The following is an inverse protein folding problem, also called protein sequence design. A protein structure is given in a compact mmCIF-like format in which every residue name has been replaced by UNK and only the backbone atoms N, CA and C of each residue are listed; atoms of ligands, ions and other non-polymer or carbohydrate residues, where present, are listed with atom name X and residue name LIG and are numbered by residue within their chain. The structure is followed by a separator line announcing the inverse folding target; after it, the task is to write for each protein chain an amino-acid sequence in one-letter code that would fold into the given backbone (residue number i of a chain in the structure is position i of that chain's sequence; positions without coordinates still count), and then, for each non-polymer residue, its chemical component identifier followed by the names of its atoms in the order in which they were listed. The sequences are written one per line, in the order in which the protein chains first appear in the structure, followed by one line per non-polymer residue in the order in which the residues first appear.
data_IF_921479671744
#
_entry.id   IF_921479671744
#
_cell.length_a   1.000
_cell.length_b   1.000
_cell.length_c   1.000
_cell.angle_alpha   90.00
_cell.angle_beta   90.00
_cell.angle_gamma   90.00
#
_symmetry.space_group_name_H-M   'P 1'
#
loop_
_entity.id
_entity.type
_entity.pdbx_description
1 polymer ?
#
# COMPACT_ATOMS: atom_id res chain seq x y z
N UNK A 1 12.98 -5.40 -20.47
CA UNK A 1 13.77 -5.05 -19.20
C UNK A 1 12.55 -4.18 -18.75
N UNK A 2 12.71 -4.60 -17.37
CA UNK A 2 12.21 -3.85 -16.16
C UNK A 2 12.90 -2.31 -15.78
N UNK A 3 11.95 -1.46 -15.33
CA UNK A 3 12.24 -0.47 -15.84
C UNK A 3 11.58 0.21 -13.93
N UNK A 4 12.45 1.35 -13.25
CA UNK A 4 11.49 1.85 -11.97
C UNK A 4 10.48 2.13 -12.04
N UNK A 5 9.93 2.75 -13.64
CA UNK A 5 8.65 3.01 -13.39
C UNK A 5 7.60 1.67 -13.81
N UNK A 6 7.93 0.48 -14.27
CA UNK A 6 7.30 -0.43 -13.91
C UNK A 6 7.04 -0.88 -12.82
N UNK A 7 7.38 -0.56 -11.69
CA UNK A 7 7.42 -1.15 -10.33
C UNK A 7 6.50 0.05 -9.75
N UNK A 8 6.63 1.81 -10.55
CA UNK A 8 6.32 2.78 -9.57
C UNK A 8 4.74 2.19 -10.15
N UNK A 9 4.39 1.83 -11.12
CA UNK A 9 3.01 1.76 -11.78
C UNK A 9 2.07 0.41 -10.83
N UNK A 10 2.88 -0.20 -10.76
CA UNK A 10 2.71 -1.64 -9.36
C UNK A 10 2.10 -0.58 -8.48
N UNK A 11 2.78 -0.04 -7.92
CA UNK A 11 3.24 0.17 -6.12
C UNK A 11 2.02 1.53 -5.93
N UNK A 12 2.02 2.36 -7.00
CA UNK A 12 1.55 3.63 -7.13
C UNK A 12 -0.41 3.72 -6.48
N UNK A 13 -1.13 2.46 -6.95
CA UNK A 13 -2.78 2.07 -7.27
C UNK A 13 -2.38 0.82 -5.66
N UNK A 14 -1.30 0.68 -4.64
CA UNK A 14 -1.56 -0.14 -3.44
C UNK A 14 -1.81 0.57 -2.50
N UNK A 15 -2.82 0.34 -1.69
CA UNK A 15 -3.13 1.08 -0.58
C UNK A 15 -2.23 1.35 0.84
N UNK A 16 -2.27 2.54 1.29
CA UNK A 16 -1.29 3.06 1.91
C UNK A 16 0.10 3.07 1.49
N UNK A 17 0.67 2.36 0.26
CA UNK A 17 1.69 2.97 -0.20
C UNK A 17 1.68 4.26 -0.95
N UNK A 18 3.54 4.62 -0.43
CA UNK A 18 3.79 6.12 -1.11
C UNK A 18 5.16 6.02 -1.29
N UNK A 19 5.45 6.98 -2.05
CA UNK A 19 6.41 7.05 -2.84
C UNK A 19 7.44 8.48 -2.32
N UNK A 20 8.38 8.50 -1.90
CA UNK A 20 9.33 9.43 -0.90
C UNK A 20 10.70 9.33 -1.28
N UNK A 21 11.28 10.17 -1.44
CA UNK A 21 12.88 10.68 -1.74
C UNK A 21 12.93 11.02 -0.20
N UNK A 22 14.11 10.07 -0.29
CA UNK A 22 15.16 10.45 0.87
C UNK A 22 16.56 10.08 0.38
N UNK A 23 17.74 11.44 0.47
CA UNK A 23 18.73 11.76 0.42
C UNK A 23 19.29 11.33 -1.20
N UNK A 24 18.33 11.62 -1.64
CA UNK A 24 18.56 11.22 -3.30
C UNK A 24 18.49 9.84 -3.92
N UNK A 25 17.47 9.28 -2.93
CA UNK A 25 16.98 7.77 -3.41
C UNK A 25 15.15 8.04 -3.05
N UNK A 26 14.69 7.20 -4.39
CA UNK A 26 12.95 7.34 -4.17
C UNK A 26 13.01 5.46 -3.72
N UNK A 27 12.06 6.07 -2.45
CA UNK A 27 11.55 4.60 -1.83
C UNK A 27 9.97 4.55 -1.36
N UNK A 28 9.57 3.32 -1.22
CA UNK A 28 7.75 3.56 -1.41
C UNK A 28 7.43 2.78 0.08
N UNK A 29 7.13 3.30 0.73
CA UNK A 29 6.65 3.54 2.26
C UNK A 29 5.38 2.83 2.84
N UNK A 30 4.91 2.42 3.63
CA UNK A 30 3.52 1.64 4.69
C UNK A 30 3.88 2.22 5.71
N UNK A 31 2.91 3.45 5.97
CA UNK A 31 2.98 4.06 7.26
C UNK A 31 4.62 4.86 7.47
N UNK A 32 5.54 3.75 8.47
CA UNK A 32 6.92 4.33 8.65
C UNK A 32 8.19 3.54 7.83
N UNK A 33 7.76 2.13 7.32
CA UNK A 33 8.21 0.87 7.07
C UNK A 33 8.51 0.93 5.53
N UNK A 34 9.73 1.48 5.23
CA UNK A 34 10.60 1.11 3.50
C UNK A 34 9.91 -0.69 3.33
N UNK A 35 9.20 -0.59 2.45
CA UNK A 35 9.40 -1.79 1.75
C UNK A 35 9.75 -1.87 0.43
N UNK A 36 10.38 -0.91 -0.55
CA UNK A 36 11.12 -1.25 -1.77
C UNK A 36 11.84 0.18 -1.63
N UNK A 37 13.08 0.05 -1.25
CA UNK A 37 13.68 1.12 -2.45
C UNK A 37 14.96 0.82 -3.82
N UNK A 38 14.75 2.04 -4.12
CA UNK A 38 15.98 2.13 -5.59
C UNK A 38 17.63 2.58 -5.66
N UNK A 39 18.05 2.27 -6.06
CA UNK A 39 19.59 3.10 -6.02
C UNK A 39 19.43 4.46 -6.94
N UNK A 40 20.60 4.80 -6.58
CA UNK A 40 20.41 6.26 -6.77
C UNK A 40 20.14 6.83 -8.67
N UNK A 41 20.64 5.75 -9.24
CA UNK A 41 20.49 5.28 -10.53
C UNK A 41 19.12 5.05 -11.17
N UNK A 42 18.42 3.91 -10.23
CA UNK A 42 17.24 3.34 -10.21
C UNK A 42 17.82 1.92 -11.44
N UNK A 43 18.93 1.52 -11.00
CA UNK A 43 18.71 0.67 -12.21
C UNK A 43 18.57 -0.58 -11.15
N UNK A 44 18.52 -0.29 -9.93
CA UNK A 44 18.43 -1.46 -8.78
C UNK A 44 17.27 -1.29 -7.92
N UNK A 45 16.59 -2.01 -7.07
CA UNK A 45 15.93 -2.30 -5.46
C UNK A 45 16.45 -2.51 -4.84
N UNK A 46 16.19 -2.25 -3.68
CA UNK A 46 16.33 -3.07 -2.44
C UNK A 46 14.55 -3.10 -2.01
N UNK A 47 14.07 -4.44 -1.40
CA UNK A 47 12.58 -5.41 -1.32
C UNK A 47 12.43 -5.86 -0.08
N UNK A 48 11.70 -5.82 0.51
CA UNK A 48 11.10 -6.93 1.68
C UNK A 48 10.85 -8.23 1.22
N UNK A 49 12.02 -9.05 2.29
CA UNK A 49 11.92 -10.26 1.42
C UNK A 49 12.50 -10.84 3.33
N UNK A 50 11.50 -12.49 3.60
CA UNK A 50 12.51 -13.02 4.63
C UNK A 50 13.96 -13.21 4.74
N UNK A 51 14.45 -13.23 5.53
CA UNK A 51 16.12 -13.25 5.72
C UNK A 51 16.56 -14.48 5.74
N UNK A 52 15.41 -15.43 6.55
CA UNK A 52 15.93 -17.08 6.34
C UNK A 52 16.10 -17.75 5.19
N UNK A 53 15.34 -17.18 4.11
CA UNK A 53 15.52 -17.25 2.53
C UNK A 53 16.24 -16.65 1.43
N UNK A 54 16.92 -15.25 1.75
CA UNK A 54 17.57 -14.63 0.81
C UNK A 54 19.12 -15.08 0.60
N UNK A 55 18.98 -15.66 1.09
CA UNK A 55 20.48 -16.77 1.03
C UNK A 55 19.95 -17.27 -0.81
N UNK A 56 19.27 -18.26 -0.20
CA UNK A 56 18.70 -19.06 -1.69
C UNK A 56 18.30 -18.45 -2.79
N UNK A 57 17.53 -17.38 -2.69
CA UNK A 57 16.93 -16.72 -3.66
C UNK A 57 18.31 -15.87 -4.40
N UNK A 58 19.26 -16.10 -3.54
CA UNK A 58 20.91 -15.08 -4.24
C UNK A 58 21.52 -16.31 -4.57
N UNK A 59 21.45 -17.54 -4.37
CA UNK A 59 22.14 -18.67 -4.81
C UNK A 59 21.16 -19.15 -6.89
N UNK A 60 20.22 -18.78 -6.23
CA UNK A 60 19.39 -19.21 -7.74
C UNK A 60 19.42 -18.33 -8.92
N UNK A 61 19.88 -17.38 -8.70
CA UNK A 61 19.90 -15.87 -9.94
C UNK A 61 21.31 -15.24 -9.38
N UNK A 62 22.43 -14.83 -9.14
CA UNK A 62 22.99 -14.14 -8.61
C UNK A 62 23.74 -12.82 -9.27
N UNK A 63 23.35 -13.07 -10.84
CA UNK A 63 23.00 -12.05 -12.04
C UNK A 63 21.80 -11.03 -11.29
N UNK A 64 21.02 -11.51 -11.14
CA UNK A 64 20.11 -10.88 -10.48
C UNK A 64 19.88 -10.21 -9.25
N UNK A 65 19.97 -11.14 -8.23
CA UNK A 65 19.84 -10.95 -6.06
C UNK A 65 21.41 -11.34 -6.11
N UNK A 66 20.85 -10.02 -5.39
CA UNK A 66 22.37 -10.14 -4.35
C UNK A 66 22.01 -9.02 -2.98
N UNK A 67 22.85 -9.68 -1.84
CA UNK A 67 22.49 -9.39 -0.57
C UNK A 67 22.62 -7.42 -0.57
N UNK A 68 22.12 -6.71 0.71
CA UNK A 68 22.37 -5.53 0.79
C UNK A 68 23.39 -5.06 1.45
N UNK A 69 23.97 -3.67 1.62
CA UNK A 69 24.94 -3.74 2.90
C UNK A 69 24.87 -4.62 3.95
N UNK A 70 26.51 -4.25 4.58
CA UNK A 70 26.44 -4.77 6.18
C UNK A 70 25.47 -4.68 6.93
N UNK A 71 24.85 -2.98 7.00
CA UNK A 71 24.26 -2.49 8.36
C UNK A 71 22.84 -2.60 7.68
N UNK A 72 22.02 -3.26 6.78
CA UNK A 72 20.91 -3.92 5.89
C UNK A 72 20.39 -5.35 6.17
N UNK A 73 21.63 -5.86 6.64
CA UNK A 73 21.33 -7.33 6.61
C UNK A 73 20.80 -7.54 7.43
N UNK A 74 20.32 -7.24 8.76
CA UNK A 74 19.62 -7.17 10.12
C UNK A 74 17.99 -6.81 9.88
N UNK A 75 17.36 -6.36 8.91
CA UNK A 75 16.24 -6.37 8.01
C UNK A 75 15.92 -7.92 6.99
N UNK A 76 14.64 -7.84 7.03
CA UNK A 76 13.79 -8.43 5.99
C UNK A 76 14.27 -7.84 4.79
N UNK A 77 15.17 -8.62 4.21
CA UNK A 77 15.72 -6.98 3.39
C UNK A 77 16.63 -8.05 2.20
N UNK A 78 16.41 -7.96 0.56
CA UNK A 78 17.37 -8.42 -0.09
C UNK A 78 17.42 -7.61 -1.85
N UNK A 79 17.88 -7.60 -2.40
CA UNK A 79 18.14 -6.33 -3.41
C UNK A 79 17.70 -7.34 -5.08
N UNK A 80 17.53 -6.81 -6.03
CA UNK A 80 17.37 -6.92 -7.01
C UNK A 80 18.28 -6.02 -8.11
N UNK A 81 18.69 -6.34 -9.32
CA UNK A 81 18.95 -5.66 -10.32
C UNK A 81 17.68 -5.53 -11.20
N UNK A 82 17.01 -4.70 -11.77
CA UNK A 82 15.85 -4.58 -12.53
C UNK A 82 15.81 -4.89 -14.07
N UNK A 83 17.48 -5.10 -14.59
CA UNK A 83 17.72 -5.60 -16.14
C UNK A 83 17.16 -6.72 -16.39
N UNK A 84 17.37 -7.59 -15.69
CA UNK A 84 17.35 -8.99 -15.75
C UNK A 84 15.86 -9.58 -15.64
N UNK A 85 15.17 -8.93 -14.50
CA UNK A 85 14.02 -9.23 -14.25
C UNK A 85 12.88 -9.22 -15.88
N UNK A 86 12.10 -10.13 -15.28
CA UNK A 86 10.55 -10.37 -16.13
C UNK A 86 9.74 -9.29 -15.21
N UNK A 87 8.69 -8.93 -15.85
CA UNK A 87 7.52 -8.27 -15.54
C UNK A 87 6.68 -8.71 -14.26
N UNK A 88 6.42 -10.14 -14.42
CA UNK A 88 5.91 -11.02 -13.53
C UNK A 88 6.30 -11.37 -12.18
N UNK A 89 7.81 -11.77 -12.61
CA UNK A 89 8.60 -11.81 -11.58
C UNK A 89 8.52 -10.52 -10.62
N UNK A 90 9.22 -9.47 -11.19
CA UNK A 90 9.15 -7.85 -10.07
C UNK A 90 7.80 -7.63 -9.73
N UNK A 91 6.83 -8.07 -10.43
CA UNK A 91 5.17 -7.97 -9.78
C UNK A 91 5.41 -8.52 -8.57
N UNK A 92 5.41 -9.89 -8.64
CA UNK A 92 4.97 -10.57 -7.57
C UNK A 92 6.19 -10.60 -6.44
N UNK A 93 7.92 -10.06 -6.35
CA UNK A 93 8.41 -9.66 -5.99
C UNK A 93 8.44 -7.95 -4.88
N UNK A 94 7.72 -7.21 -6.03
CA UNK A 94 7.12 -6.08 -5.19
C UNK A 94 5.60 -6.27 -4.09
N UNK A 95 5.00 -6.72 -4.83
CA UNK A 95 3.54 -6.95 -3.95
C UNK A 95 3.74 -7.96 -2.47
N UNK A 96 4.45 -9.01 -2.81
CA UNK A 96 4.88 -9.82 -1.07
C UNK A 96 5.88 -9.00 -0.50
N UNK A 97 6.72 -8.21 -0.62
CA UNK A 97 6.90 -7.28 -0.17
C UNK A 97 6.38 -6.14 0.30
N UNK A 98 5.26 -5.71 -0.09
CA UNK A 98 4.57 -4.93 0.50
C UNK A 98 2.99 -5.44 1.33
N UNK A 99 2.97 -6.86 0.90
CA UNK A 99 2.25 -8.13 2.12
C UNK A 99 2.70 -7.95 3.24
N UNK A 100 3.99 -8.08 3.27
CA UNK A 100 5.14 -8.35 4.21
C UNK A 100 4.83 -7.30 5.42
N UNK A 101 4.15 -5.88 5.25
CA UNK A 101 4.25 -4.26 5.52
C UNK A 101 2.95 -4.10 5.93
N UNK A 102 1.81 -4.87 5.63
CA UNK A 102 0.21 -4.72 5.61
C UNK A 102 -0.25 -5.55 6.42
N UNK A 103 -1.48 -5.24 7.21
CA UNK A 103 -2.35 -5.89 6.92
C UNK A 103 -3.32 -7.45 6.30
N UNK A 104 -3.63 -8.30 6.90
CA UNK A 104 -4.14 -9.93 5.59
C UNK A 104 -5.47 -8.70 4.96
N UNK A 105 -6.02 -7.86 5.61
CA UNK A 105 -7.41 -7.58 5.05
C UNK A 105 -6.74 -6.67 4.00
N UNK A 106 -6.18 -6.69 3.32
CA UNK A 106 -5.36 -5.41 2.25
C UNK A 106 -5.10 -6.07 0.64
N UNK A 107 -4.63 -7.22 1.11
CA UNK A 107 -4.03 -8.06 0.48
C UNK A 107 -4.89 -8.27 -0.90
N UNK A 108 -6.15 -8.07 -0.71
CA UNK A 108 -7.44 -8.85 -1.54
C UNK A 108 -8.52 -7.36 -1.91
N UNK A 109 -8.60 -6.39 -2.28
CA UNK A 109 -9.61 -5.08 -1.86
C UNK A 109 -9.72 -5.32 -3.30
N UNK A 110 -11.21 -5.16 -2.97
CA UNK A 110 -12.23 -4.62 -4.22
C UNK A 110 -11.48 -3.39 -4.96
N UNK A 111 -11.74 -3.10 -6.46
CA UNK A 111 -11.68 -1.92 -7.05
C UNK A 111 -12.43 -0.95 -6.68
N UNK A 112 -12.14 -0.14 -5.62
CA UNK A 112 -13.12 1.10 -5.22
C UNK A 112 -12.48 2.21 -5.88
N UNK A 113 -14.13 3.14 -6.41
CA UNK A 113 -14.14 4.21 -6.81
C UNK A 113 -13.39 5.18 -5.64
N UNK A 114 -12.78 6.03 -6.96
CA UNK A 114 -11.07 6.88 -5.97
C UNK A 114 -11.89 7.79 -4.73
N UNK A 115 -13.08 8.08 -4.84
CA UNK A 115 -13.41 8.76 -3.32
C UNK A 115 -13.68 7.66 -2.44
N UNK A 116 -14.07 6.82 -2.81
CA UNK A 116 -13.80 5.43 -1.43
C UNK A 116 -12.44 5.24 -0.88
N UNK A 117 -11.97 4.75 -1.72
CA UNK A 117 -10.41 4.98 -1.77
C UNK A 117 -9.34 6.07 -0.76
N UNK A 118 -9.94 7.29 -0.93
CA UNK A 118 -9.77 8.88 -0.85
C UNK A 118 -10.08 8.23 0.84
N UNK A 119 -11.81 8.09 1.27
CA UNK A 119 -12.17 8.46 1.99
C UNK A 119 -11.54 7.59 3.54
N UNK A 120 -11.22 6.03 2.49
CA UNK A 120 -10.22 5.07 3.22
C UNK A 120 -9.46 5.46 3.98
N UNK A 121 -8.34 5.79 2.95
CA UNK A 121 -6.86 6.87 3.53
C UNK A 121 -6.54 7.67 4.17
N UNK A 122 -8.08 8.67 4.37
CA UNK A 122 -8.34 9.51 5.44
C UNK A 122 -8.42 9.29 6.95
N UNK A 123 -9.33 7.90 7.15
CA UNK A 123 -10.07 7.43 8.01
C UNK A 123 -9.07 6.86 8.56
N UNK A 124 -7.89 6.00 7.81
CA UNK A 124 -6.75 4.99 8.33
C UNK A 124 -5.65 6.39 9.21
N UNK A 125 -5.93 7.45 8.25
CA UNK A 125 -4.71 8.63 8.96
C UNK A 125 -5.55 9.71 10.12
N UNK A 126 -6.44 9.57 10.50
CA UNK A 126 -7.47 10.08 11.19
C UNK A 126 -7.82 11.36 11.05
N UNK A 127 -7.52 11.39 9.76
CA UNK A 127 -7.45 12.62 8.89
C UNK A 127 -9.49 13.09 8.70
N UNK A 128 -10.06 13.78 9.84
CA UNK A 128 -11.71 13.82 9.50
C UNK A 128 -11.35 15.23 8.58
N UNK A 129 -10.58 16.36 8.67
CA UNK A 129 -10.89 17.55 7.60
C UNK A 129 -10.79 17.20 5.86
N UNK A 130 -10.07 16.09 5.83
CA UNK A 130 -9.99 15.65 4.61
C UNK A 130 -11.45 14.80 4.15
N UNK A 131 -11.90 13.47 4.94
CA UNK A 131 -13.15 12.79 5.01
C UNK A 131 -14.23 13.51 5.01
N UNK A 132 -14.30 14.58 5.69
CA UNK A 132 -16.40 15.41 5.57
C UNK A 132 -16.54 15.62 4.44
N UNK A 133 -15.50 15.99 3.11
CA UNK A 133 -16.14 16.53 1.96
C UNK A 133 -16.46 15.04 1.11
N UNK A 134 -16.01 13.70 1.43
CA UNK A 134 -16.20 12.91 1.02
C UNK A 134 -17.22 12.10 0.86
N UNK A 135 -17.53 12.46 1.76
CA UNK A 135 -18.63 11.53 2.65
C UNK A 135 -20.49 12.50 2.51
N UNK A 136 -21.02 11.44 1.61
CA UNK A 136 -22.51 12.57 1.39
C UNK A 136 -23.43 12.87 2.84
N UNK A 137 -23.91 13.54 2.47
CA UNK A 137 -24.85 14.17 3.93
C UNK A 137 -26.02 13.41 4.82
N UNK A 138 -26.24 12.58 3.32
CA UNK A 138 -27.02 11.29 4.03
C UNK A 138 -26.37 9.80 3.74
N UNK A 139 -24.82 9.93 4.05
CA UNK A 139 -24.95 8.70 3.58
C UNK A 139 -25.10 7.61 4.76
N UNK A 140 -25.62 6.40 3.93
CA UNK A 140 -25.50 5.23 4.97
C UNK A 140 -24.33 4.20 4.99
N UNK A 141 -24.13 3.89 6.27
CA UNK A 141 -22.83 3.32 6.41
C UNK A 141 -23.06 2.00 7.41
N UNK A 142 -22.37 1.10 6.99
CA UNK A 142 -22.56 -0.27 7.79
C UNK A 142 -21.36 -0.64 7.51
N UNK A 143 -21.08 -0.75 9.08
CA UNK A 143 -19.82 -1.76 8.91
C UNK A 143 -20.02 -2.95 10.47
N UNK A 144 -20.17 -4.27 10.03
CA UNK A 144 -20.32 -5.34 10.48
C UNK A 144 -21.58 -5.25 11.26
N UNK A 145 -22.16 -5.38 12.84
CA UNK A 145 -23.07 -4.48 13.29
C UNK A 145 -23.58 -3.19 13.49
N UNK A 146 -22.13 -2.36 13.17
CA UNK A 146 -22.52 -0.73 13.09
C UNK A 146 -23.30 -0.23 12.08
N UNK A 147 -24.61 0.46 12.14
CA UNK A 147 -25.60 0.71 10.93
C UNK A 147 -25.76 2.61 11.82
N UNK A 148 -25.43 3.07 10.82
CA UNK A 148 -25.33 5.00 11.00
C UNK A 148 -25.78 5.51 9.82
N UNK A 149 -26.18 6.38 9.77
CA UNK A 149 -27.32 7.29 9.09
C UNK A 149 -26.70 8.69 9.11
N UNK A 150 -26.20 9.48 7.84
CA UNK A 150 -26.00 10.82 7.78
C UNK A 150 -24.07 10.90 8.34
N UNK A 151 -23.43 12.04 7.60
CA UNK A 151 -22.54 12.17 7.69
C UNK A 151 -21.58 12.72 9.11
N UNK A 152 -22.70 13.50 9.86
CA UNK A 152 -22.41 13.47 10.96
C UNK A 152 -22.00 12.23 12.02
N UNK A 153 -23.36 11.85 12.32
CA UNK A 153 -23.09 10.47 13.31
C UNK A 153 -21.51 9.51 12.74
N UNK A 154 -21.66 9.32 11.25
CA UNK A 154 -20.44 8.41 11.00
C UNK A 154 -19.25 9.25 11.39
N UNK A 155 -18.92 10.56 11.02
CA UNK A 155 -17.52 10.82 11.76
C UNK A 155 -17.53 11.47 13.37
N UNK A 156 -18.77 10.92 14.03
CA UNK A 156 -18.77 11.02 15.47
C UNK A 156 -18.36 9.49 16.09
N UNK A 157 -18.82 8.69 14.97
CA UNK A 157 -18.09 7.42 15.03
C UNK A 157 -16.71 6.57 14.87
N UNK A 158 -16.44 7.35 13.63
CA UNK A 158 -15.41 7.38 13.22
C UNK A 158 -14.22 8.01 14.47
N UNK A 159 -14.36 9.03 14.82
CA UNK A 159 -13.42 9.30 15.88
C UNK A 159 -13.37 8.71 17.32
N UNK A 160 -14.13 7.80 17.46
CA UNK A 160 -14.05 7.03 18.59
C UNK A 160 -13.72 5.52 18.30
N UNK A 161 -13.93 5.15 17.16
CA UNK A 161 -13.17 3.92 16.46
C UNK A 161 -13.29 3.86 14.86
N UNK A 162 -11.56 4.36 15.17
CA UNK A 162 -11.24 5.21 13.39
C UNK A 162 -10.38 4.59 12.60
N UNK A 163 -10.78 2.99 12.53
CA UNK A 163 -10.16 2.01 11.34
C UNK A 163 -11.23 1.17 11.12
N UNK A 164 -12.21 1.61 10.62
CA UNK A 164 -13.35 0.23 10.00
C UNK A 164 -12.47 -0.80 9.13
N UNK A 165 -12.81 -1.70 8.83
CA UNK A 165 -12.39 -2.73 7.75
C UNK A 165 -12.54 -1.97 6.28
N UNK A 166 -11.93 -2.09 5.32
CA UNK A 166 -12.05 -1.78 4.56
C UNK A 166 -13.14 -2.14 3.34
N UNK A 167 -14.89 -1.47 2.85
CA UNK A 167 -15.67 -1.77 2.11
C UNK A 167 -15.82 -3.00 1.58
N UNK A 168 -16.70 -3.72 1.05
CA UNK A 168 -16.83 -5.03 0.38
C UNK A 168 -17.90 -4.13 -0.67
N UNK A 169 -18.34 -2.61 -0.28
CA UNK A 169 -19.57 -2.73 -1.97
C UNK A 169 -19.37 -0.82 -1.16
N UNK A 170 -19.87 -0.46 -2.32
CA UNK A 170 -19.36 1.67 -2.17
C UNK A 170 -20.18 1.87 -3.21
N UNK A 171 -21.22 2.76 -2.72
CA UNK A 171 -22.13 3.54 -3.73
C UNK A 171 -21.68 4.79 -3.48
N UNK A 172 -21.80 5.49 -4.73
CA UNK A 172 -20.58 7.04 -5.08
C UNK A 172 -21.73 7.88 -5.80
N UNK A 173 -21.96 8.86 -4.99
CA UNK A 173 -22.90 9.81 -6.10
C UNK A 173 -22.14 11.36 -5.73
N UNK A 174 -22.53 11.98 -7.12
CA UNK A 174 -21.68 13.43 -7.26
C UNK A 174 -20.16 13.44 -6.04
N UNK A 175 -19.56 12.09 -6.81
CA UNK A 175 -17.93 12.45 -6.12
C UNK A 175 -18.01 12.14 -4.73
N UNK A 176 -18.80 11.40 -4.10
CA UNK A 176 -19.18 11.33 -2.82
C UNK A 176 -19.70 10.25 -2.25
N UNK A 177 -19.15 9.50 -1.44
CA UNK A 177 -19.71 8.12 -0.72
C UNK A 177 -20.88 7.98 -0.18
N UNK A 178 -22.35 7.89 -0.75
CA UNK A 178 -23.37 7.72 -0.33
C UNK A 178 -23.80 6.76 0.60
N UNK A 179 -23.30 5.48 -0.28
CA UNK A 179 -23.24 3.98 0.90
C UNK A 179 -21.82 3.12 1.09
N UNK A 180 -21.84 2.88 1.49
CA UNK A 180 -20.34 2.04 2.27
C UNK A 180 -20.76 0.48 3.25
N UNK A 181 -20.49 -0.49 2.45
CA UNK A 181 -21.11 -1.49 3.21
C UNK A 181 -19.40 -2.71 3.38
N UNK A 182 -19.58 -3.24 4.52
CA UNK A 182 -18.78 -3.99 4.73
C UNK A 182 -19.32 -5.16 5.88
#
# INVERSE_FOLDING_TARGET
MVTSDDVRRILDPLPRSYEVEVRGRWKFRVGQIVYVAFSADEEAMGFGYPKAARDGLVASAPETFFLPPTSDLRFQWVCARLGPLGLDEMRELVLDAWRMCTPKMLHDLPELPAPAMAAWSFIDESDWAWLSPLLHPDVHWQDRSVVLRGRLDVLSHLRQVPTPRPPTSVEVRDGQVLRWTR
#
